data_IF_880597670045
#
_entry.id   IF_880597670045
#
_cell.length_a   1.000
_cell.length_b   1.000
_cell.length_c   1.000
_cell.angle_alpha   90.00
_cell.angle_beta   90.00
_cell.angle_gamma   90.00
#
_symmetry.space_group_name_H-M   'P 1'
#
loop_
_entity.id
_entity.type
_entity.pdbx_description
1 polymer ?
#
# COMPACT_ATOMS: atom_id res chain seq x y z
N UNK A 1 -1.65 21.54 5.18
CA UNK A 1 -1.70 20.10 4.93
C UNK A 1 -2.14 19.76 3.69
N UNK A 2 -1.24 19.00 2.68
CA UNK A 2 -1.67 19.25 1.85
C UNK A 2 -1.43 17.40 1.07
N UNK A 3 -2.21 16.93 0.05
CA UNK A 3 -1.68 14.99 0.16
C UNK A 3 -0.20 14.89 -0.24
N UNK A 4 1.01 15.97 -0.62
CA UNK A 4 2.46 15.34 -0.66
C UNK A 4 2.97 15.23 0.73
N UNK A 5 2.40 16.67 2.02
CA UNK A 5 2.16 16.11 3.00
C UNK A 5 2.34 14.92 3.97
N UNK A 6 1.03 13.79 3.77
CA UNK A 6 1.21 12.83 3.67
C UNK A 6 1.76 11.66 2.93
N UNK A 7 2.41 11.92 1.68
CA UNK A 7 2.44 10.53 1.24
C UNK A 7 4.56 10.99 0.49
N UNK A 8 5.11 9.70 0.33
CA UNK A 8 6.12 9.89 -0.07
C UNK A 8 6.47 9.78 -1.66
N UNK A 9 7.04 10.91 -2.36
CA UNK A 9 7.63 10.52 -3.87
C UNK A 9 8.40 9.52 -4.33
N UNK A 10 8.57 8.08 -4.47
CA UNK A 10 9.32 7.42 -4.71
C UNK A 10 9.22 6.80 -6.09
N UNK A 11 8.44 7.64 -7.03
CA UNK A 11 8.82 7.33 -8.58
C UNK A 11 10.20 7.46 -9.19
N UNK A 12 11.26 8.30 -8.18
CA UNK A 12 12.73 7.85 -8.63
C UNK A 12 13.36 6.85 -7.93
N UNK A 13 12.66 6.07 -7.82
CA UNK A 13 13.47 4.69 -6.93
C UNK A 13 12.52 3.41 -7.46
N UNK A 14 13.46 2.45 -7.90
CA UNK A 14 13.22 1.32 -8.68
C UNK A 14 12.22 0.74 -7.51
N UNK A 15 10.85 0.13 -7.89
CA UNK A 15 9.87 0.04 -7.32
C UNK A 15 9.42 -1.34 -6.36
N UNK A 16 10.69 -2.05 -7.00
CA UNK A 16 10.75 -3.95 -6.35
C UNK A 16 11.54 -3.43 -5.09
N UNK A 17 12.38 -2.60 -5.28
CA UNK A 17 13.49 -2.43 -3.59
C UNK A 17 12.96 -1.54 -2.72
N UNK A 18 12.36 -0.73 -2.79
CA UNK A 18 11.57 0.11 -2.13
C UNK A 18 10.83 -0.58 -0.97
N UNK A 19 11.03 -1.91 -0.99
CA UNK A 19 10.37 -2.77 0.15
C UNK A 19 10.89 -4.47 0.13
N UNK A 20 12.43 -4.24 -0.07
CA UNK A 20 12.98 -5.05 -0.02
C UNK A 20 12.70 -6.23 1.42
N UNK A 21 12.94 -5.14 2.16
CA UNK A 21 13.47 -5.65 3.74
C UNK A 21 12.03 -6.56 4.17
N UNK A 22 10.72 -6.23 3.71
CA UNK A 22 9.28 -6.68 4.20
C UNK A 22 9.00 -7.92 3.04
N UNK A 23 10.05 -8.28 2.31
CA UNK A 23 9.57 -9.62 1.12
C UNK A 23 9.36 -10.44 2.26
N UNK A 24 9.31 -10.77 3.18
CA UNK A 24 9.50 -12.07 4.12
C UNK A 24 7.91 -12.04 4.27
N UNK A 25 7.18 -11.04 4.76
CA UNK A 25 5.59 -10.70 4.46
C UNK A 25 5.15 -10.42 3.22
N UNK A 26 5.22 -9.27 2.69
CA UNK A 26 4.34 -9.23 1.55
C UNK A 26 4.27 -9.90 0.13
N UNK A 27 5.99 -10.79 0.23
CA UNK A 27 6.03 -11.67 -0.91
C UNK A 27 6.34 -10.85 -1.93
N UNK A 28 7.02 -11.27 -3.07
CA UNK A 28 7.47 -10.96 -4.55
C UNK A 28 6.26 -10.89 -5.58
N UNK A 29 4.98 -11.14 -5.20
CA UNK A 29 4.47 -10.34 -6.56
C UNK A 29 3.28 -9.11 -5.83
N UNK A 30 3.76 -8.45 -4.63
CA UNK A 30 3.67 -7.08 -4.25
C UNK A 30 4.20 -5.79 -4.62
N UNK A 31 4.04 -4.94 -4.90
CA UNK A 31 4.66 -3.63 -5.67
C UNK A 31 4.04 -2.30 -4.83
N UNK A 32 4.82 -1.55 -4.39
CA UNK A 32 4.19 -0.67 -3.54
C UNK A 32 3.61 0.68 -4.97
N UNK A 33 2.21 1.18 -4.28
CA UNK A 33 1.45 1.73 -5.29
C UNK A 33 1.58 3.03 -4.49
N UNK A 34 1.11 3.40 -2.99
CA UNK A 34 1.45 4.45 -1.94
C UNK A 34 2.35 4.21 -1.34
N UNK A 35 2.81 5.31 -0.23
CA UNK A 35 3.90 4.95 0.76
C UNK A 35 2.89 6.65 1.77
N UNK A 36 2.80 6.12 2.89
CA UNK A 36 2.57 7.35 3.81
C UNK A 36 3.81 7.64 3.81
N UNK A 37 3.56 9.11 4.32
CA UNK A 37 5.19 9.54 5.21
C UNK A 37 5.11 8.98 6.65
N UNK A 38 4.22 8.51 7.22
CA UNK A 38 4.41 7.52 8.27
C UNK A 38 5.44 6.46 8.08
N UNK A 39 5.27 5.70 7.13
CA UNK A 39 6.17 4.73 6.62
C UNK A 39 5.22 3.68 6.35
N UNK A 40 3.78 3.65 6.24
CA UNK A 40 2.45 2.69 5.83
C UNK A 40 3.12 2.51 4.39
N UNK A 41 2.33 1.45 4.00
CA UNK A 41 2.32 1.14 2.15
C UNK A 41 1.26 0.47 1.96
N UNK A 42 0.82 0.90 0.55
CA UNK A 42 -0.52 0.24 -0.19
C UNK A 42 -0.06 -0.37 -1.09
N UNK A 43 0.12 -2.10 -1.46
CA UNK A 43 0.60 -2.24 -2.19
C UNK A 43 -0.30 -3.31 -3.29
N UNK A 44 0.01 -3.69 -4.62
CA UNK A 44 -1.06 -3.94 -5.16
C UNK A 44 -0.15 -5.23 -6.02
N UNK A 45 -0.84 -6.39 -5.75
CA UNK A 45 -0.23 -7.69 -6.27
C UNK A 45 -0.54 -7.50 -7.60
N UNK A 46 0.52 -8.11 -8.92
CA UNK A 46 0.63 -7.87 -9.90
C UNK A 46 0.24 -9.02 -10.98
N UNK A 47 -0.55 -9.95 -10.12
CA UNK A 47 -1.40 -11.14 -11.10
C UNK A 47 -2.98 -10.99 -10.71
N UNK A 48 -3.55 -10.58 -9.55
CA UNK A 48 -4.96 -10.18 -9.01
C UNK A 48 -5.28 -9.18 -9.10
N UNK A 49 -4.43 -8.07 -9.40
CA UNK A 49 -4.54 -6.58 -8.68
C UNK A 49 -5.35 -6.03 -7.68
N UNK A 50 -5.43 -7.32 -6.64
CA UNK A 50 -5.98 -6.46 -5.12
C UNK A 50 -4.92 -5.58 -4.17
N UNK A 51 -5.75 -4.63 -3.53
CA UNK A 51 -4.93 -3.80 -3.05
C UNK A 51 -4.39 -4.52 -1.64
N UNK A 52 -3.50 -4.20 -0.93
CA UNK A 52 -3.12 -4.31 0.76
C UNK A 52 -2.72 -3.73 0.78
N UNK A 53 -2.67 -3.30 2.37
CA UNK A 53 -2.01 -2.56 3.10
C UNK A 53 -0.72 -2.78 4.29
N UNK A 54 -0.06 -2.57 3.71
CA UNK A 54 1.24 -2.80 5.10
C UNK A 54 1.24 -1.73 6.23
N UNK A 55 0.75 -2.46 7.30
CA UNK A 55 0.82 -1.69 8.61
C UNK A 55 2.02 -1.31 9.14
N UNK A 56 3.11 -0.86 8.57
CA UNK A 56 4.58 -1.08 9.73
C UNK A 56 4.83 -0.71 10.79
N UNK A 57 4.15 -0.22 11.89
CA UNK A 57 3.99 -0.29 13.33
C UNK A 57 3.63 -1.49 13.83
N UNK A 58 2.88 -2.47 13.34
CA UNK A 58 2.58 -3.84 13.94
C UNK A 58 3.11 -4.91 13.00
N UNK A 59 3.39 -4.73 11.58
CA UNK A 59 3.87 -5.58 11.22
C UNK A 59 3.06 -6.40 10.71
N UNK A 60 1.89 -5.80 10.54
CA UNK A 60 0.87 -6.76 9.62
C UNK A 60 0.55 -6.06 7.76
N UNK A 61 0.38 -7.40 6.84
CA UNK A 61 -0.38 -7.42 6.11
C UNK A 61 -1.99 -7.48 5.51
N UNK A 62 -2.79 -6.55 5.21
CA UNK A 62 -4.11 -6.55 5.46
C UNK A 62 -4.59 -6.57 4.04
N UNK A 63 -5.74 -7.25 3.51
CA UNK A 63 -6.01 -6.71 2.28
C UNK A 63 -7.50 -6.10 2.37
N UNK A 64 -7.35 -4.90 1.54
CA UNK A 64 -7.86 -3.54 1.93
C UNK A 64 -9.09 -3.56 0.68
N UNK A 65 -8.71 -3.63 -0.51
CA UNK A 65 -9.64 -4.47 -1.90
C UNK A 65 -9.15 -5.19 -2.68
N UNK A 66 -10.66 -5.56 -3.53
CA UNK A 66 -10.04 -6.69 -4.23
C UNK A 66 -9.70 -5.35 -5.83
N UNK A 67 -9.17 -6.00 -6.72
CA UNK A 67 -9.07 -4.95 -8.60
C UNK A 67 -10.17 -4.28 -8.41
N UNK A 68 -9.26 -2.87 -8.81
CA UNK A 68 -9.90 -1.42 -9.18
C UNK A 68 -11.44 -1.40 -10.08
N UNK A 69 -11.65 -2.54 -10.79
CA UNK A 69 -12.74 -3.03 -11.34
C UNK A 69 -14.13 -3.14 -11.24
N UNK A 70 -13.81 -3.29 -9.71
CA UNK A 70 -15.26 -3.34 -9.11
C UNK A 70 -15.43 -2.50 -8.30
N UNK A 71 -16.48 -1.94 -8.84
CA UNK A 71 -17.23 -0.06 -8.33
C UNK A 71 -17.77 -0.32 -6.98
N UNK A 72 -17.28 -0.93 -6.06
CA UNK A 72 -17.07 -0.73 -4.69
C UNK A 72 -16.48 0.24 -3.66
N UNK A 73 -16.58 1.43 -3.17
CA UNK A 73 -15.88 2.45 -2.94
C UNK A 73 -14.87 1.50 -1.68
N UNK A 74 -13.81 1.69 -1.46
CA UNK A 74 -12.72 1.50 -0.24
C UNK A 74 -13.46 2.13 1.10
N UNK A 75 -14.15 1.15 1.81
CA UNK A 75 -14.58 1.45 3.00
C UNK A 75 -13.57 1.37 3.98
N UNK A 76 -12.97 2.23 4.14
CA UNK A 76 -12.00 2.49 5.81
C UNK A 76 -13.01 2.60 6.99
N UNK A 77 -13.24 1.22 7.64
CA UNK A 77 -14.18 1.27 8.86
C UNK A 77 -13.32 2.17 9.82
N UNK A 78 -13.78 3.41 9.94
CA UNK A 78 -13.13 4.03 11.55
C UNK A 78 -12.15 5.09 10.59
N UNK A 79 -13.30 6.44 10.44
CA UNK A 79 -12.77 7.54 10.80
C UNK A 79 -13.44 8.69 9.55
N UNK A 80 -14.79 9.48 10.55
CA UNK A 80 -15.26 10.32 9.47
C UNK A 80 -14.59 11.59 10.78
N UNK A 81 -13.82 12.15 9.19
CA UNK A 81 -13.91 13.89 8.89
C UNK A 81 -14.21 14.60 8.06
#
# INVERSE_FOLDING_TARGET
MTLDDLTVNFSHLKREEVLSGWEWLIGDKKLPILLAASGDAFLQNVENRGIYWLDVGVGELNKVAEDRLHKTPIRFDGAYI
#
